data_IF_559213518221
#
_entry.id   IF_559213518221
#
_cell.length_a   1.000
_cell.length_b   1.000
_cell.length_c   1.000
_cell.angle_alpha   90.00
_cell.angle_beta   90.00
_cell.angle_gamma   90.00
#
_symmetry.space_group_name_H-M   'P 1'
#
loop_
_entity.id
_entity.type
_entity.pdbx_description
1 polymer ?
#
# COMPACT_ATOMS: atom_id res chain seq x y z
N UNK A 1 -30.77 8.54 14.53
CA UNK A 1 -29.72 7.87 15.64
C UNK A 1 -28.56 7.19 14.62
N UNK A 2 -28.45 7.06 13.61
CA UNK A 2 -27.64 6.44 12.62
C UNK A 2 -26.32 7.29 11.82
N UNK A 3 -26.25 8.69 12.27
CA UNK A 3 -24.72 9.06 12.32
C UNK A 3 -23.80 9.23 12.87
N UNK A 4 -23.90 8.75 14.50
CA UNK A 4 -22.53 9.07 15.31
C UNK A 4 -21.91 7.99 15.07
N UNK A 5 -22.35 6.92 14.68
CA UNK A 5 -20.98 5.44 14.61
C UNK A 5 -20.46 5.83 13.35
N UNK A 6 -20.43 6.73 12.24
CA UNK A 6 -19.44 6.74 11.17
C UNK A 6 -18.21 7.58 11.83
N UNK A 7 -18.30 8.68 12.62
CA UNK A 7 -17.57 9.38 13.61
C UNK A 7 -16.92 8.86 14.77
N UNK A 8 -16.78 7.45 14.71
CA UNK A 8 -16.20 7.26 15.91
C UNK A 8 -15.12 6.41 15.36
N UNK A 9 -14.26 6.46 16.34
CA UNK A 9 -12.42 6.04 15.87
C UNK A 9 -12.24 4.76 16.06
N UNK A 10 -11.85 4.18 14.81
CA UNK A 10 -11.70 3.11 14.21
C UNK A 10 -10.21 2.64 14.63
N UNK A 11 -9.78 2.08 15.72
CA UNK A 11 -7.89 2.02 15.68
C UNK A 11 -8.50 0.41 15.24
N UNK A 12 -7.67 0.09 14.02
CA UNK A 12 -7.34 -1.11 13.18
C UNK A 12 -5.88 -0.98 13.20
N UNK A 13 -5.08 -2.07 13.39
CA UNK A 13 -3.95 -2.60 13.46
C UNK A 13 -3.72 -3.09 11.75
N UNK A 14 -1.98 -1.98 11.83
CA UNK A 14 -1.75 -2.12 10.36
C UNK A 14 -1.92 -3.60 9.63
N UNK A 15 -1.89 -4.72 10.10
CA UNK A 15 -1.89 -6.00 10.24
C UNK A 15 -2.92 -6.33 9.62
N UNK A 16 -4.04 -5.92 10.23
CA UNK A 16 -5.67 -5.92 9.84
C UNK A 16 -5.91 -5.30 8.45
N UNK A 17 -4.93 -3.79 8.24
CA UNK A 17 -5.46 -3.38 7.23
C UNK A 17 -4.59 -3.62 5.83
N UNK A 18 -3.75 -4.12 5.81
CA UNK A 18 -3.11 -4.89 4.77
C UNK A 18 -3.61 -6.02 4.26
N UNK A 19 -3.92 -7.50 5.31
CA UNK A 19 -4.73 -7.99 5.25
C UNK A 19 -5.91 -7.98 4.54
N UNK A 20 -6.81 -7.04 4.85
CA UNK A 20 -7.90 -6.41 4.11
C UNK A 20 -8.04 -5.97 2.57
N UNK A 21 -6.68 -5.22 2.79
CA UNK A 21 -6.53 -5.29 1.03
C UNK A 21 -5.89 -5.88 0.46
N UNK A 22 -5.23 -7.12 0.71
CA UNK A 22 -4.74 -8.04 0.01
C UNK A 22 -6.31 -9.09 -0.21
N UNK A 23 -7.13 -9.55 0.92
CA UNK A 23 -7.99 -9.95 1.09
C UNK A 23 -9.14 -9.44 -0.04
N UNK A 24 -9.21 -8.25 -0.11
CA UNK A 24 -9.89 -7.23 -1.50
C UNK A 24 -9.55 -7.68 -2.67
N UNK A 25 -7.51 -7.98 -3.25
CA UNK A 25 -7.35 -7.92 -3.99
C UNK A 25 -7.87 -9.14 -4.70
N UNK A 26 -7.43 -10.48 -3.68
CA UNK A 26 -7.86 -11.97 -3.89
C UNK A 26 -9.24 -11.79 -4.32
N UNK A 27 -10.60 -11.60 -3.51
CA UNK A 27 -11.53 -11.14 -3.93
C UNK A 27 -12.11 -10.98 -4.91
N UNK A 28 -11.62 -9.61 -5.53
CA UNK A 28 -12.19 -8.76 -6.93
C UNK A 28 -11.18 -9.72 -8.07
N UNK A 29 -9.94 -10.15 -7.71
CA UNK A 29 -9.26 -11.04 -8.34
C UNK A 29 -10.19 -11.82 -9.25
N UNK A 30 -10.92 -13.27 -8.23
CA UNK A 30 -11.40 -14.34 -8.16
C UNK A 30 -13.18 -13.91 -8.84
N UNK A 31 -13.53 -12.41 -8.32
CA UNK A 31 -14.75 -11.97 -9.33
C UNK A 31 -14.49 -11.23 -10.94
N UNK A 32 -13.39 -11.06 -10.71
CA UNK A 32 -13.22 -10.75 -12.14
C UNK A 32 -12.92 -11.73 -13.56
N UNK A 33 -11.80 -13.12 -12.96
CA UNK A 33 -11.50 -14.04 -13.45
C UNK A 33 -13.13 -14.38 -14.33
N UNK A 34 -13.78 -14.92 -13.97
CA UNK A 34 -15.06 -15.44 -14.45
C UNK A 34 -15.58 -14.66 -15.93
N UNK A 35 -15.65 -13.26 -16.08
CA UNK A 35 -16.13 -12.46 -16.69
C UNK A 35 -14.75 -12.57 -18.24
N UNK A 36 -13.86 -12.66 -17.68
CA UNK A 36 -12.42 -12.41 -18.27
C UNK A 36 -11.84 -13.69 -19.11
N UNK A 37 -12.60 -15.05 -17.90
CA UNK A 37 -12.11 -16.07 -18.70
C UNK A 37 -13.47 -16.40 -19.83
N UNK A 38 -14.72 -15.73 -20.04
CA UNK A 38 -15.42 -15.96 -20.91
C UNK A 38 -15.21 -15.05 -21.91
N UNK A 39 -14.13 -13.97 -22.03
CA UNK A 39 -13.90 -13.19 -23.22
C UNK A 39 -14.40 -11.90 -23.17
N UNK A 40 -15.43 -11.52 -21.62
CA UNK A 40 -16.22 -10.37 -21.60
C UNK A 40 -15.36 -9.33 -21.44
N UNK A 41 -14.32 -9.35 -20.61
CA UNK A 41 -13.37 -8.35 -19.78
C UNK A 41 -11.67 -8.33 -19.97
N UNK A 42 -10.93 -7.49 -20.46
CA UNK A 42 -10.19 -7.59 -20.81
C UNK A 42 -9.38 -7.93 -19.14
N UNK A 43 -8.54 -8.36 -19.02
CA UNK A 43 -7.68 -9.40 -18.20
C UNK A 43 -6.25 -8.79 -18.15
N UNK A 44 -5.37 -8.09 -17.09
CA UNK A 44 -4.21 -7.43 -17.21
C UNK A 44 -3.34 -7.85 -16.03
N UNK A 45 -2.76 -9.02 -16.06
CA UNK A 45 -1.83 -10.04 -15.49
C UNK A 45 -0.58 -9.44 -14.94
N UNK A 46 -0.13 -8.37 -15.48
CA UNK A 46 0.94 -7.75 -15.03
C UNK A 46 0.60 -6.98 -13.73
N UNK A 47 -0.24 -6.50 -13.79
CA UNK A 47 -1.05 -5.61 -12.95
C UNK A 47 -1.45 -6.19 -11.64
N UNK A 48 -1.80 -7.33 -11.74
CA UNK A 48 -2.06 -7.95 -10.33
C UNK A 48 -1.18 -8.88 -9.87
N UNK A 49 0.07 -9.17 -10.46
CA UNK A 49 1.32 -9.59 -9.93
C UNK A 49 2.22 -8.88 -9.44
N UNK A 50 1.73 -7.66 -10.42
CA UNK A 50 3.12 -6.18 -9.51
C UNK A 50 2.34 -5.73 -8.30
N UNK A 51 0.93 -5.64 -8.37
CA UNK A 51 -0.03 -5.28 -7.30
C UNK A 51 0.41 -6.66 -5.91
N UNK A 52 0.53 -6.89 -6.16
CA UNK A 52 1.06 -8.17 -4.98
C UNK A 52 2.00 -8.22 -4.72
N UNK A 53 3.38 -7.90 -5.53
CA UNK A 53 4.60 -7.78 -4.86
C UNK A 53 4.83 -6.95 -4.15
N UNK A 54 4.06 -5.49 -4.51
CA UNK A 54 3.99 -3.90 -3.96
C UNK A 54 3.34 -4.47 -2.50
N UNK A 55 2.02 -5.00 -2.48
CA UNK A 55 1.57 -5.46 -1.24
C UNK A 55 2.69 -6.28 -0.32
N UNK A 56 3.45 -7.64 -0.56
CA UNK A 56 4.86 -8.06 -0.06
C UNK A 56 5.44 -6.94 0.29
N UNK A 57 6.29 -6.55 -0.31
CA UNK A 57 7.16 -4.82 -0.07
C UNK A 57 7.02 -4.40 0.73
N UNK A 58 5.32 -4.08 1.23
CA UNK A 58 5.11 -3.24 2.12
C UNK A 58 5.26 -3.77 3.42
N UNK A 59 4.54 -5.28 3.36
CA UNK A 59 4.72 -5.98 4.29
C UNK A 59 5.65 -5.95 5.22
N UNK A 60 6.65 -5.82 4.57
CA UNK A 60 8.40 -6.68 4.43
C UNK A 60 8.81 -5.26 5.17
N UNK A 61 8.58 -3.75 4.38
CA UNK A 61 9.43 -2.75 5.21
C UNK A 61 8.34 -2.28 5.76
N UNK A 62 6.99 -2.21 6.10
CA UNK A 62 5.95 -1.79 7.22
C UNK A 62 5.97 -2.32 8.38
N UNK A 63 6.32 -3.64 8.09
CA UNK A 63 5.83 -4.45 9.35
C UNK A 63 7.13 -5.29 9.71
N UNK A 64 8.10 -5.62 8.81
CA UNK A 64 9.34 -6.55 9.20
C UNK A 64 8.47 -7.88 8.70
N UNK A 65 7.72 -8.10 8.25
CA UNK A 65 6.74 -9.40 8.40
C UNK A 65 7.52 -9.54 6.68
N UNK A 66 7.39 -11.32 6.78
CA UNK A 66 8.50 -11.60 5.39
C UNK A 66 7.46 -12.65 4.70
N UNK A 67 7.41 -12.98 4.07
CA UNK A 67 6.80 -14.55 3.31
C UNK A 67 7.14 -15.81 4.08
N UNK A 68 8.33 -15.45 4.65
CA UNK A 68 8.89 -16.50 5.65
C UNK A 68 8.70 -16.73 7.06
N UNK A 69 7.87 -15.68 7.64
CA UNK A 69 7.84 -15.25 9.36
C UNK A 69 8.20 -13.89 9.64
N UNK A 70 7.91 -13.91 11.18
CA UNK A 70 8.26 -12.45 11.31
C UNK A 70 9.80 -12.61 11.67
N UNK A 71 10.57 -11.56 11.39
CA UNK A 71 12.01 -10.82 10.84
C UNK A 71 11.87 -9.63 12.10
N UNK A 72 13.12 -9.45 12.46
CA UNK A 72 13.37 -7.80 13.20
C UNK A 72 13.89 -7.28 11.81
N UNK A 73 13.32 -5.76 12.25
CA UNK A 73 13.05 -4.86 10.95
C UNK A 73 14.43 -4.65 10.97
N UNK A 74 15.27 -4.48 9.83
CA UNK A 74 16.89 -4.70 9.71
C UNK A 74 17.00 -3.90 8.48
N UNK A 75 18.18 -2.97 8.55
CA UNK A 75 18.64 -2.21 6.66
C UNK A 75 18.62 -3.51 5.93
N UNK A 76 19.08 -4.46 5.94
CA UNK A 76 19.14 -5.17 4.58
C UNK A 76 17.81 -5.39 4.36
N UNK A 77 16.77 -5.43 5.29
CA UNK A 77 15.25 -6.34 5.13
C UNK A 77 14.56 -5.45 4.76
N UNK A 78 14.47 -4.06 4.92
CA UNK A 78 13.87 -2.99 4.38
C UNK A 78 14.39 -2.27 2.78
N UNK A 79 15.50 -3.12 2.23
CA UNK A 79 16.08 -2.60 1.33
C UNK A 79 15.49 -4.14 0.58
N UNK A 80 15.62 -5.34 0.99
CA UNK A 80 14.83 -6.03 0.13
C UNK A 80 13.32 -6.15 -0.26
N UNK A 81 12.40 -5.89 1.00
CA UNK A 81 11.32 -5.26 0.92
C UNK A 81 11.09 -4.30 0.06
N UNK A 82 11.99 -2.98 -0.35
CA UNK A 82 11.69 -2.14 -0.92
C UNK A 82 12.09 -2.43 -2.65
N UNK A 83 12.94 -3.50 -2.90
CA UNK A 83 13.78 -3.77 -4.02
C UNK A 83 11.90 -4.82 -4.42
N UNK A 84 11.50 -6.19 -4.03
CA UNK A 84 10.28 -6.49 -3.80
C UNK A 84 9.33 -5.46 -4.35
N UNK A 85 9.30 -4.36 -3.72
CA UNK A 85 8.05 -3.65 -3.85
C UNK A 85 8.50 -2.26 -5.36
N UNK A 86 9.59 -2.08 -5.66
CA UNK A 86 9.84 -1.89 -7.09
C UNK A 86 9.85 -2.47 -8.23
N UNK A 87 10.36 -4.07 -7.90
CA UNK A 87 10.33 -4.80 -8.76
C UNK A 87 8.23 -4.64 -9.53
N UNK A 88 7.56 -4.74 -8.07
CA UNK A 88 5.81 -4.60 -8.19
C UNK A 88 5.55 -3.30 -9.20
N UNK A 89 6.03 -2.50 -8.59
CA UNK A 89 6.00 -0.96 -9.61
C UNK A 89 6.10 -1.05 -10.63
N UNK A 90 7.79 -1.30 -10.81
CA UNK A 90 7.68 -1.46 -12.28
C UNK A 90 6.67 -2.50 -13.07
N UNK A 91 6.40 -3.94 -12.88
CA UNK A 91 5.99 -4.96 -13.45
C UNK A 91 4.58 -4.53 -13.59
N UNK A 92 4.08 -3.71 -12.80
CA UNK A 92 2.70 -2.68 -12.99
C UNK A 92 2.80 -1.85 -14.23
N UNK A 93 3.50 -1.13 -14.65
CA UNK A 93 3.44 0.22 -15.54
C UNK A 93 3.87 -0.77 -16.72
N UNK A 94 5.22 -1.05 -16.69
CA UNK A 94 5.58 -1.68 -18.51
C UNK A 94 5.42 -3.16 -18.33
N UNK A 95 4.24 -3.35 -18.78
CA UNK A 95 4.22 -4.82 -19.19
C UNK A 95 5.05 -5.28 -20.22
N UNK A 96 5.42 -6.81 -19.78
CA UNK A 96 6.40 -7.73 -20.19
C UNK A 96 7.66 -7.00 -20.14
N UNK A 97 8.27 -6.12 -19.24
CA UNK A 97 9.78 -6.47 -19.14
C UNK A 97 10.46 -6.95 -18.34
N UNK A 98 9.46 -7.23 -17.11
CA UNK A 98 10.11 -8.24 -16.12
C UNK A 98 9.24 -9.59 -16.21
N UNK A 99 9.22 -10.31 -17.65
CA UNK A 99 8.45 -11.24 -17.70
C UNK A 99 8.63 -12.82 -16.70
N UNK A 100 9.38 -12.71 -16.16
CA UNK A 100 10.13 -14.12 -15.45
C UNK A 100 9.54 -13.59 -13.74
N UNK A 101 10.60 -12.54 -13.98
CA UNK A 101 11.32 -12.23 -12.27
C UNK A 101 10.18 -12.16 -11.29
N UNK A 102 8.59 -11.36 -11.65
CA UNK A 102 7.51 -10.81 -10.87
C UNK A 102 6.67 -12.53 -10.93
N UNK A 103 6.76 -13.44 -11.31
CA UNK A 103 6.21 -14.71 -11.26
C UNK A 103 6.63 -15.44 -10.23
N UNK A 104 7.83 -15.62 -10.74
CA UNK A 104 9.26 -16.27 -9.95
C UNK A 104 9.49 -16.07 -8.37
N UNK A 105 9.14 -14.19 -7.76
CA UNK A 105 9.46 -13.94 -6.42
C UNK A 105 7.98 -14.34 -5.92
N UNK A 106 6.68 -14.18 -6.87
CA UNK A 106 5.17 -14.83 -6.16
C UNK A 106 5.49 -15.84 -6.08
N UNK A 107 5.78 -17.00 -6.75
CA UNK A 107 6.26 -18.56 -6.44
C UNK A 107 6.92 -18.84 -5.06
N UNK A 108 7.78 -18.10 -4.97
CA UNK A 108 8.49 -18.11 -4.08
C UNK A 108 7.74 -17.15 -2.79
N UNK A 109 6.95 -16.30 -2.61
CA UNK A 109 6.36 -15.78 -1.78
C UNK A 109 5.36 -16.72 -1.23
N UNK A 110 4.23 -16.78 -2.37
CA UNK A 110 2.73 -17.79 -2.02
C UNK A 110 3.12 -19.01 -1.67
N UNK A 111 4.19 -20.00 -2.20
CA UNK A 111 4.37 -21.42 -2.12
C UNK A 111 5.44 -22.08 -1.19
N UNK A 112 6.55 -21.55 -1.31
CA UNK A 112 7.68 -21.89 -0.15
C UNK A 112 7.51 -21.13 0.87
N UNK A 113 7.12 -19.95 0.89
CA UNK A 113 6.56 -18.97 2.19
C UNK A 113 5.65 -19.57 2.65
N UNK A 114 4.29 -19.85 2.20
CA UNK A 114 3.34 -20.43 2.48
C UNK A 114 3.34 -21.92 3.17
N UNK A 115 4.26 -22.49 2.78
CA UNK A 115 4.48 -23.61 3.34
C UNK A 115 5.49 -23.80 4.48
N UNK A 116 6.51 -22.69 4.15
CA UNK A 116 7.29 -22.30 5.46
C UNK A 116 6.44 -21.83 6.96
N UNK A 117 5.45 -21.18 6.31
CA UNK A 117 4.21 -20.46 7.66
C UNK A 117 3.26 -21.93 7.87
N UNK A 118 3.33 -22.62 7.33
CA UNK A 118 2.09 -23.89 7.93
C UNK A 118 2.65 -24.89 8.68
N UNK A 119 4.30 -24.88 8.06
CA UNK A 119 5.30 -25.65 9.00
C UNK A 119 5.57 -25.40 10.53
N UNK A 120 6.05 -23.92 10.09
CA UNK A 120 5.50 -23.44 11.75
C UNK A 120 4.73 -23.55 12.41
N UNK A 121 3.69 -23.07 12.10
CA UNK A 121 2.57 -23.15 12.57
C UNK A 121 2.43 -24.58 13.14
N UNK A 122 2.13 -25.70 12.93
CA UNK A 122 2.37 -27.19 12.43
C UNK A 122 2.72 -27.54 13.83
N UNK A 123 4.34 -26.71 13.67
CA UNK A 123 5.45 -27.73 14.90
C UNK A 123 5.58 -26.59 15.92
N UNK A 124 5.09 -25.57 16.04
CA UNK A 124 5.55 -24.86 17.20
C UNK A 124 4.32 -25.27 17.86
N UNK A 125 4.90 -26.42 19.12
CA UNK A 125 3.89 -27.20 19.90
C UNK A 125 3.51 -25.99 20.83
N UNK A 126 3.93 -24.65 21.29
CA UNK A 126 3.68 -23.99 22.04
C UNK A 126 2.62 -22.65 21.58
N UNK A 127 2.34 -22.89 20.74
CA UNK A 127 1.35 -22.01 19.89
C UNK A 127 -0.13 -22.58 19.33
N UNK A 128 0.58 -23.82 18.76
CA UNK A 128 -0.60 -23.94 17.90
C UNK A 128 -1.97 -24.81 19.31
N UNK A 129 -1.07 -25.96 19.98
CA UNK A 129 -1.39 -26.96 21.10
C UNK A 129 -2.41 -25.64 21.99
N UNK A 130 -1.63 -24.68 22.23
CA UNK A 130 -2.27 -23.40 23.31
C UNK A 130 -3.49 -23.06 22.59
N UNK A 131 -3.59 -22.45 21.83
CA UNK A 131 -4.75 -21.96 20.77
C UNK A 131 -5.96 -22.86 20.48
N UNK A 132 -5.88 -24.20 20.58
CA UNK A 132 -6.34 -25.18 20.41
C UNK A 132 -7.14 -25.46 21.68
N UNK A 133 -6.24 -25.73 22.72
CA UNK A 133 -6.57 -25.79 24.27
C UNK A 133 -7.16 -24.84 24.77
N UNK A 134 -6.87 -23.14 24.49
CA UNK A 134 -7.87 -21.95 25.02
C UNK A 134 -9.30 -21.84 24.64
N UNK A 135 -9.44 -22.61 23.29
CA UNK A 135 -10.99 -22.62 22.94
C UNK A 135 -11.56 -21.53 22.70
N UNK A 136 -12.71 -21.26 21.70
CA UNK A 136 -13.17 -20.32 21.44
C UNK A 136 -12.41 -19.23 20.32
N UNK A 137 -12.40 -17.93 19.79
CA UNK A 137 -12.06 -17.12 19.32
C UNK A 137 -10.39 -17.55 18.68
N UNK A 138 -9.26 -17.97 19.58
CA UNK A 138 -7.80 -18.95 19.40
C UNK A 138 -8.36 -20.14 18.35
N UNK A 139 -9.44 -20.96 18.05
CA UNK A 139 -9.60 -21.81 17.14
C UNK A 139 -9.86 -21.45 16.10
N UNK A 140 -10.69 -20.30 15.95
CA UNK A 140 -11.21 -19.94 14.72
C UNK A 140 -9.73 -19.23 14.22
N UNK A 141 -9.01 -18.79 14.98
CA UNK A 141 -7.61 -17.59 14.39
C UNK A 141 -6.65 -19.33 13.24
N UNK A 142 -7.19 -20.25 14.58
CA UNK A 142 -5.81 -21.14 14.13
C UNK A 142 -6.35 -21.92 13.00
N UNK A 143 -7.81 -21.97 12.37
CA UNK A 143 -8.23 -22.17 11.36
C UNK A 143 -8.24 -21.20 10.29
N UNK A 144 -8.53 -19.88 10.73
CA UNK A 144 -8.01 -18.89 9.55
C UNK A 144 -6.39 -18.99 8.71
N UNK A 145 -5.63 -19.11 9.63
CA UNK A 145 -4.11 -19.11 9.47
C UNK A 145 -4.04 -20.39 8.46
N UNK A 146 -4.53 -21.84 8.90
CA UNK A 146 -4.19 -22.86 8.27
C UNK A 146 -4.90 -22.95 7.02
N UNK A 147 -6.06 -22.38 6.69
CA UNK A 147 -6.48 -21.48 5.63
C UNK A 147 -5.88 -21.10 4.59
N UNK A 148 -5.86 -19.88 5.19
CA UNK A 148 -4.66 -18.44 4.49
C UNK A 148 -3.61 -19.44 3.97
N UNK A 149 -3.04 -20.15 4.49
CA UNK A 149 -1.29 -20.88 4.33
C UNK A 149 -1.49 -22.10 3.17
N UNK A 150 -2.70 -22.62 3.12
CA UNK A 150 -2.94 -23.84 2.33
C UNK A 150 -3.46 -23.36 1.04
N UNK A 151 -3.96 -22.26 1.16
CA UNK A 151 -4.99 -21.47 -0.49
C UNK A 151 -3.37 -20.26 -0.90
N UNK A 152 -2.49 -20.13 -0.06
CA UNK A 152 -1.22 -19.74 -0.11
C UNK A 152 -0.61 -20.47 -1.37
N UNK A 153 -0.14 -21.44 -0.71
CA UNK A 153 0.64 -22.82 -1.32
C UNK A 153 -0.04 -23.49 -2.36
N UNK A 154 -1.57 -22.92 -2.62
CA UNK A 154 -2.32 -23.35 -3.98
C UNK A 154 -1.84 -22.37 -4.74
N UNK A 155 -1.92 -20.81 -4.65
CA UNK A 155 -1.87 -20.15 -4.81
C UNK A 155 -0.35 -20.24 -6.00
N UNK A 156 0.64 -20.54 -5.55
CA UNK A 156 2.13 -20.29 -5.70
C UNK A 156 1.97 -21.86 -6.27
N UNK A 157 1.29 -22.47 -6.66
CA UNK A 157 1.39 -24.10 -7.54
C UNK A 157 0.47 -23.15 -8.71
N UNK A 158 -0.85 -22.62 -8.82
CA UNK A 158 -0.79 -22.58 -10.07
C UNK A 158 -0.27 -21.29 -11.03
N UNK A 159 0.65 -20.27 -9.57
CA UNK A 159 1.42 -19.32 -10.62
C UNK A 159 2.51 -20.31 -11.20
N UNK A 160 3.25 -21.48 -10.86
CA UNK A 160 4.01 -22.33 -11.64
C UNK A 160 3.27 -22.85 -12.53
N UNK A 161 2.50 -23.39 -12.47
CA UNK A 161 1.79 -24.21 -13.74
C UNK A 161 0.29 -23.86 -14.29
N UNK A 162 0.11 -22.51 -15.12
CA UNK A 162 -1.37 -22.11 -15.35
C UNK A 162 -2.31 -23.05 -15.71
N UNK A 163 -1.69 -24.83 -16.63
CA UNK A 163 -2.49 -25.45 -17.06
C UNK A 163 -2.96 -26.22 -15.98
N UNK A 164 -2.49 -26.53 -15.03
CA UNK A 164 -3.03 -27.57 -13.63
C UNK A 164 -4.80 -27.61 -13.58
N UNK A 165 -5.52 -26.00 -13.89
CA UNK A 165 -6.85 -25.99 -14.09
C UNK A 165 -7.31 -24.88 -14.35
N UNK A 166 -8.58 -25.20 -15.15
CA UNK A 166 -9.10 -24.12 -15.91
C UNK A 166 -10.08 -22.95 -15.32
N UNK A 167 -9.53 -22.14 -16.12
CA UNK A 167 -9.87 -20.66 -15.50
C UNK A 167 -11.04 -20.81 -14.49
N UNK A 168 -12.23 -20.86 -15.11
CA UNK A 168 -13.43 -20.94 -13.55
C UNK A 168 -12.79 -21.50 -12.28
N UNK A 169 -12.49 -22.19 -12.44
CA UNK A 169 -11.70 -23.66 -11.11
C UNK A 169 -10.19 -22.57 -10.41
N UNK A 170 -9.57 -21.67 -10.80
CA UNK A 170 -8.75 -20.72 -10.13
C UNK A 170 -9.43 -19.55 -9.92
N UNK A 171 -10.48 -18.99 -10.50
CA UNK A 171 -10.91 -18.26 -10.12
C UNK A 171 -12.15 -18.21 -8.44
N UNK A 172 -12.46 -19.79 -8.46
CA UNK A 172 -13.18 -20.13 -7.20
C UNK A 172 -12.19 -19.92 -6.31
N UNK A 173 -10.55 -20.73 -7.01
CA UNK A 173 -9.73 -20.83 -5.55
C UNK A 173 -9.22 -19.81 -5.01
N UNK A 174 -8.97 -18.67 -6.15
CA UNK A 174 -8.66 -17.28 -5.93
C UNK A 174 -9.84 -16.68 -4.89
N UNK A 175 -10.91 -16.59 -5.23
CA UNK A 175 -11.98 -16.36 -4.51
C UNK A 175 -12.08 -16.67 -3.17
N UNK A 176 -12.28 -17.83 -2.73
CA UNK A 176 -12.07 -18.91 -1.41
C UNK A 176 -10.57 -18.46 -0.69
N UNK A 177 -9.81 -17.78 -1.56
CA UNK A 177 -8.62 -17.48 -0.72
C UNK A 177 -9.19 -16.28 -0.38
N UNK A 178 -9.65 -15.46 -1.16
CA UNK A 178 -9.83 -13.95 -0.63
C UNK A 178 -10.87 -13.55 0.84
N UNK A 179 -11.87 -14.58 0.49
CA UNK A 179 -12.73 -15.53 1.93
C UNK A 179 -12.25 -15.54 3.04
N UNK A 180 -10.95 -16.29 2.64
CA UNK A 180 -10.19 -17.12 4.02
C UNK A 180 -9.93 -15.69 4.69
N UNK A 181 -9.08 -14.78 3.71
CA UNK A 181 -8.18 -13.63 4.22
C UNK A 181 -9.40 -12.54 4.68
N UNK A 182 -10.58 -12.41 4.22
CA UNK A 182 -11.26 -11.50 4.71
C UNK A 182 -11.61 -12.39 6.24
N UNK A 183 -11.72 -13.67 6.24
CA UNK A 183 -12.70 -14.33 7.72
C UNK A 183 -10.81 -13.97 8.55
N UNK A 184 -9.89 -14.32 8.19
CA UNK A 184 -8.69 -14.12 9.21
C UNK A 184 -8.69 -12.63 9.86
N UNK A 185 -8.80 -11.51 8.54
CA UNK A 185 -9.15 -10.61 9.56
C UNK A 185 -9.95 -9.88 10.15
N UNK A 186 -11.22 -10.45 9.92
CA UNK A 186 -12.10 -10.87 11.33
C UNK A 186 -11.77 -10.89 12.25
N UNK A 187 -11.72 -12.20 12.51
CA UNK A 187 -10.63 -13.09 13.72
C UNK A 187 -9.74 -11.70 14.29
N UNK A 188 -8.78 -11.82 13.62
CA UNK A 188 -7.50 -10.75 14.28
C UNK A 188 -8.27 -9.63 14.66
N UNK A 189 -8.71 -8.82 14.17
CA UNK A 189 -9.24 -7.62 14.29
C UNK A 189 -10.33 -7.97 15.84
N UNK A 190 -11.14 -8.48 15.77
CA UNK A 190 -11.44 -9.12 16.96
C UNK A 190 -10.97 -9.42 18.39
N UNK A 191 -9.40 -10.09 18.31
CA UNK A 191 -8.62 -10.71 18.70
C UNK A 191 -7.84 -9.81 19.10
N UNK A 192 -7.65 -8.24 18.84
CA UNK A 192 -6.98 -6.92 18.96
C UNK A 192 -7.75 -6.16 19.27
N UNK A 193 -9.29 -6.01 19.46
CA UNK A 193 -10.28 -5.13 20.36
C UNK A 193 -10.49 -6.30 21.78
N UNK A 194 -10.63 -7.73 21.86
CA UNK A 194 -10.78 -7.85 23.04
C UNK A 194 -9.09 -7.97 23.98
N UNK A 195 -8.34 -8.09 23.03
CA UNK A 195 -6.59 -8.25 23.98
C UNK A 195 -5.85 -6.91 23.97
N UNK A 196 -5.96 -5.66 24.06
CA UNK A 196 -5.19 -4.60 23.65
C UNK A 196 -3.75 -4.57 24.00
N UNK A 197 -3.55 -5.67 24.82
CA UNK A 197 -2.15 -5.18 25.71
C UNK A 197 -0.97 -5.91 24.62
N UNK A 198 -1.20 -7.11 23.37
CA UNK A 198 -1.00 -7.51 22.76
C UNK A 198 0.21 -6.40 21.74
N UNK A 199 -0.56 -5.27 21.50
CA UNK A 199 0.44 -4.68 20.08
C UNK A 199 1.24 -3.36 21.16
N UNK A 200 1.14 -3.48 22.10
CA UNK A 200 2.36 -3.14 22.44
C UNK A 200 3.80 -3.54 23.04
N UNK A 201 3.76 -4.67 22.79
CA UNK A 201 5.17 -5.41 23.37
C UNK A 201 5.76 -6.11 22.13
N UNK A 202 4.84 -5.69 20.57
CA UNK A 202 5.77 -6.06 19.19
C UNK A 202 6.53 -4.89 18.56
N UNK A 203 5.93 -3.53 19.48
CA UNK A 203 6.54 -2.00 18.63
C UNK A 203 7.67 -1.86 19.82
N UNK A 204 8.40 -3.00 19.94
CA UNK A 204 9.01 -2.41 21.53
C UNK A 204 10.81 -2.89 21.09
N UNK A 205 11.02 -3.53 19.76
CA UNK A 205 12.25 -4.60 19.42
C UNK A 205 12.59 -4.03 17.66
N UNK A 206 13.38 -2.81 17.72
CA UNK A 206 14.13 -2.97 16.67
C UNK A 206 14.02 -1.46 15.89
N UNK A 207 14.71 -0.89 15.79
CA UNK A 207 14.50 0.87 14.70
C UNK A 207 13.69 0.72 14.25
N UNK A 208 12.67 0.93 15.22
CA UNK A 208 10.85 2.05 14.18
C UNK A 208 11.44 2.83 13.40
N UNK A 209 11.36 2.24 12.05
CA UNK A 209 11.03 3.60 11.50
C UNK A 209 8.98 3.00 11.76
N UNK A 210 8.00 4.56 11.77
CA UNK A 210 7.04 4.79 12.14
C UNK A 210 6.32 4.18 10.83
N UNK A 211 5.29 3.86 10.87
CA UNK A 211 4.46 3.41 9.92
C UNK A 211 4.31 4.24 8.95
N UNK A 212 4.16 5.81 9.02
CA UNK A 212 4.26 6.70 8.16
C UNK A 212 5.06 7.34 7.78
N UNK A 213 6.88 6.60 8.22
CA UNK A 213 7.85 6.69 7.50
C UNK A 213 7.82 5.49 6.30
N UNK A 214 7.95 5.01 6.79
CA UNK A 214 7.01 3.52 5.66
C UNK A 214 6.42 3.78 4.27
N UNK A 215 5.51 4.47 4.48
CA UNK A 215 4.42 4.18 3.60
C UNK A 215 5.14 5.83 2.89
N UNK A 216 5.84 6.68 3.62
CA UNK A 216 6.67 8.09 2.91
C UNK A 216 7.70 7.55 1.93
N UNK A 217 8.31 6.46 2.42
CA UNK A 217 9.54 6.02 1.96
C UNK A 217 9.16 5.10 0.67
N UNK A 218 8.08 4.42 0.63
CA UNK A 218 7.34 3.46 -0.30
C UNK A 218 7.02 4.61 -1.57
N UNK A 219 6.00 5.96 -0.87
CA UNK A 219 5.46 6.55 -1.75
C UNK A 219 6.24 7.25 -2.71
N UNK A 220 7.57 7.63 -2.05
CA UNK A 220 9.01 8.54 -2.76
C UNK A 220 9.44 7.60 -3.44
N UNK A 221 9.67 6.40 -3.31
CA UNK A 221 10.33 5.76 -4.40
C UNK A 221 9.09 5.25 -5.84
N UNK A 222 8.06 5.05 -5.05
CA UNK A 222 6.71 4.86 -6.36
C UNK A 222 6.72 6.05 -7.09
N UNK A 223 7.00 7.37 -6.22
CA UNK A 223 7.27 8.84 -7.15
C UNK A 223 8.21 8.50 -8.24
N UNK A 224 9.59 8.54 -7.41
CA UNK A 224 11.09 8.41 -8.07
C UNK A 224 10.93 7.44 -9.71
N UNK A 225 9.88 6.50 -9.32
CA UNK A 225 10.47 5.28 -10.00
C UNK A 225 9.62 5.51 -11.43
N UNK A 226 7.97 5.97 -11.45
CA UNK A 226 6.98 6.52 -12.32
C UNK A 226 7.42 7.63 -12.89
N UNK A 227 8.19 8.60 -12.36
CA UNK A 227 8.71 9.90 -12.96
C UNK A 227 10.03 9.39 -14.21
N UNK A 228 10.97 8.50 -13.29
CA UNK A 228 12.14 7.78 -13.92
C UNK A 228 11.48 7.41 -15.47
N UNK A 229 10.88 6.15 -15.59
CA UNK A 229 9.78 5.15 -16.27
C UNK A 229 9.33 6.02 -17.46
N UNK A 230 8.40 7.23 -16.85
CA UNK A 230 8.02 7.89 -17.89
C UNK A 230 8.36 8.95 -19.15
N UNK A 231 9.81 8.91 -18.78
CA UNK A 231 10.82 9.05 -19.76
C UNK A 231 10.66 8.81 -20.97
N UNK A 232 11.02 7.51 -20.96
CA UNK A 232 11.28 6.09 -21.97
C UNK A 232 10.53 6.52 -22.30
N UNK A 233 9.12 5.70 -21.71
CA UNK A 233 7.73 6.28 -22.44
C UNK A 233 6.95 7.13 -23.37
N UNK A 234 7.43 8.11 -23.30
CA UNK A 234 6.87 9.77 -23.63
C UNK A 234 7.84 9.53 -24.73
N UNK A 235 9.03 9.09 -24.79
CA UNK A 235 9.84 8.46 -25.99
C UNK A 235 9.37 7.64 -26.65
N UNK A 236 8.56 6.62 -26.94
CA UNK A 236 8.42 5.74 -26.99
C UNK A 236 8.77 4.70 -27.15
N UNK A 237 9.52 3.91 -26.63
CA UNK A 237 10.49 3.49 -26.20
C UNK A 237 10.30 1.83 -25.34
N UNK A 238 8.98 2.38 -24.52
CA UNK A 238 8.65 1.27 -23.77
C UNK A 238 6.60 1.21 -23.33
N UNK A 239 6.09 0.26 -23.39
CA UNK A 239 4.74 0.10 -23.44
C UNK A 239 4.67 0.52 -22.03
N UNK A 240 3.20 1.06 -21.40
CA UNK A 240 2.80 2.27 -20.69
C UNK A 240 1.10 1.44 -19.97
N UNK A 241 0.74 1.39 -18.82
CA UNK A 241 0.04 0.56 -18.35
C UNK A 241 -0.33 1.84 -17.29
N UNK A 242 -1.43 2.92 -17.93
CA UNK A 242 -1.91 4.35 -17.41
C UNK A 242 -2.71 3.76 -16.11
N UNK A 243 -3.56 2.67 -16.48
CA UNK A 243 -4.28 1.92 -15.72
C UNK A 243 -4.09 1.14 -14.40
N UNK A 244 -2.64 0.66 -14.39
CA UNK A 244 -1.91 0.26 -13.18
C UNK A 244 -1.54 1.43 -12.62
N UNK A 245 -1.13 2.13 -13.14
CA UNK A 245 -0.14 3.70 -12.41
C UNK A 245 -1.61 4.23 -11.24
N UNK A 246 -2.45 4.52 -11.91
CA UNK A 246 -3.27 5.37 -11.05
C UNK A 246 -4.00 4.28 -10.01
N UNK A 247 -4.14 3.10 -10.53
CA UNK A 247 -5.00 1.70 -9.52
C UNK A 247 -3.64 1.67 -8.79
N UNK A 248 -2.49 1.77 -8.77
CA UNK A 248 -1.62 1.84 -7.33
C UNK A 248 -1.25 2.89 -6.64
N UNK A 249 -1.37 3.93 -7.71
CA UNK A 249 -1.52 5.47 -6.77
C UNK A 249 -2.60 5.37 -5.97
N UNK A 250 -3.98 4.69 -5.94
CA UNK A 250 -5.22 4.81 -5.29
C UNK A 250 -4.99 3.80 -4.26
N UNK A 251 -4.50 2.75 -4.55
CA UNK A 251 -4.13 1.46 -3.11
C UNK A 251 -3.15 2.65 -2.70
N UNK A 252 -1.79 2.92 -2.85
CA UNK A 252 -1.09 3.60 -1.60
C UNK A 252 -1.85 4.94 -0.74
N UNK A 253 -2.76 5.18 -1.88
CA UNK A 253 -3.79 6.57 -0.70
C UNK A 253 -4.75 5.79 0.21
N UNK A 254 -5.19 4.88 -0.41
CA UNK A 254 -6.23 3.73 0.38
C UNK A 254 -5.44 3.43 1.96
N UNK A 255 -4.21 2.41 1.55
CA UNK A 255 -3.31 2.04 2.59
C UNK A 255 -3.25 3.65 3.86
N UNK A 256 -2.81 4.80 2.97
CA UNK A 256 -2.56 5.35 3.83
C UNK A 256 -3.84 6.04 4.79
N UNK A 257 -4.91 6.34 4.54
CA UNK A 257 -6.15 6.21 4.94
C UNK A 257 -6.18 5.38 6.00
N UNK A 258 -6.20 3.93 5.69
CA UNK A 258 -6.54 2.73 6.71
C UNK A 258 -5.40 3.02 7.44
N UNK A 259 -4.35 3.13 7.26
CA UNK A 259 -2.89 2.87 8.11
C UNK A 259 -2.78 4.44 9.00
N UNK A 260 -3.10 5.57 8.67
CA UNK A 260 -2.50 6.53 9.50
C UNK A 260 -3.51 7.77 9.25
N UNK A 261 -4.92 7.34 8.52
CA UNK A 261 -6.12 8.50 8.82
C UNK A 261 -5.61 9.89 7.73
N UNK A 262 -4.23 9.51 7.24
CA UNK A 262 -3.31 10.56 6.36
C UNK A 262 -4.40 10.34 5.06
N UNK A 263 -5.70 11.59 4.64
CA UNK A 263 -6.51 11.53 3.38
C UNK A 263 -5.71 12.61 2.29
N UNK A 264 -5.67 12.75 0.98
CA UNK A 264 -5.19 13.72 0.26
C UNK A 264 -5.62 14.95 0.71
N UNK A 265 -6.85 15.42 1.64
CA UNK A 265 -7.05 16.21 1.99
C UNK A 265 -6.46 16.92 2.97
N UNK A 266 -6.49 16.03 3.58
CA UNK A 266 -5.48 15.95 5.01
C UNK A 266 -5.74 15.23 6.44
N UNK A 267 -4.77 15.29 7.08
CA UNK A 267 -5.18 14.17 8.47
C UNK A 267 -5.93 14.29 9.37
N UNK A 268 -7.22 13.40 9.24
CA UNK A 268 -8.14 13.35 9.55
C UNK A 268 -8.41 11.89 11.03
N UNK A 269 -9.02 12.10 11.90
CA UNK A 269 -8.86 11.21 13.05
C UNK A 269 -9.58 9.74 11.81
N UNK A 270 -8.60 8.12 12.31
CA UNK A 270 -9.42 7.28 11.65
C UNK A 270 -10.90 6.67 12.30
N UNK A 271 -11.66 7.22 11.24
CA UNK A 271 -12.74 6.87 11.77
C UNK A 271 -13.64 6.00 10.78
N UNK A 272 -14.57 5.25 11.15
CA UNK A 272 -15.31 4.39 10.32
C UNK A 272 -15.47 4.41 8.85
N UNK A 273 -15.87 6.42 8.59
CA UNK A 273 -15.84 7.23 7.76
C UNK A 273 -14.57 7.17 6.28
N UNK A 274 -13.72 7.35 7.62
CA UNK A 274 -12.10 7.05 6.65
C UNK A 274 -12.06 5.73 6.06
N UNK A 275 -11.95 4.42 7.14
CA UNK A 275 -11.64 3.36 6.70
C UNK A 275 -12.67 2.71 5.20
N UNK A 276 -13.96 3.30 5.33
CA UNK A 276 -15.20 3.01 4.27
C UNK A 276 -14.27 3.72 3.00
N UNK A 277 -13.80 4.95 3.54
CA UNK A 277 -13.34 5.69 2.17
C UNK A 277 -12.30 5.08 1.50
N UNK A 278 -11.26 4.15 2.51
CA UNK A 278 -9.84 3.57 2.10
C UNK A 278 -10.46 2.62 1.41
N UNK A 279 -10.97 1.98 1.88
CA UNK A 279 -11.76 0.70 1.05
C UNK A 279 -11.82 0.70 -0.21
N UNK A 280 -12.47 2.00 -0.44
CA UNK A 280 -13.79 2.38 -1.44
C UNK A 280 -12.20 2.72 -2.67
N UNK A 281 -11.69 3.21 -2.20
CA UNK A 281 -9.87 3.51 -2.94
C UNK A 281 -9.02 2.46 -3.46
N UNK A 282 -8.94 1.68 -2.31
CA UNK A 282 -8.60 0.12 -2.56
C UNK A 282 -9.00 -0.79 -3.86
N UNK A 283 -10.49 -0.59 -3.30
CA UNK A 283 -11.27 -1.58 -4.68
C UNK A 283 -10.98 -0.73 -5.65
N UNK A 284 -11.49 0.67 -6.09
CA UNK A 284 -11.21 1.27 -7.33
C UNK A 284 -9.80 0.76 -7.81
N UNK A 285 -8.90 1.21 -7.20
CA UNK A 285 -7.00 0.77 -7.15
C UNK A 285 -7.04 -0.60 -7.94
N UNK A 286 -7.74 -1.32 -7.32
CA UNK A 286 -7.69 -2.88 -7.31
C UNK A 286 -7.96 -3.16 -8.61
N UNK A 287 -9.43 -2.71 -9.15
CA UNK A 287 -10.32 -3.00 -10.85
C UNK A 287 -9.35 -2.21 -11.70
N UNK A 288 -8.68 -0.94 -11.21
CA UNK A 288 -7.86 -0.45 -12.24
C UNK A 288 -6.54 -1.00 -12.64
N UNK A 289 -6.02 -1.93 -11.38
CA UNK A 289 -4.60 -2.44 -11.84
C UNK A 289 -4.98 -3.72 -12.70
N UNK A 290 -6.21 -4.59 -12.54
CA UNK A 290 -6.69 -5.47 -12.97
C UNK A 290 -7.22 -5.27 -14.64
N UNK A 291 -8.05 -4.17 -14.58
CA UNK A 291 -9.06 -4.45 -15.60
C UNK A 291 -8.37 -2.96 -16.49
N UNK A 292 -7.61 -3.09 -17.22
CA UNK A 292 -7.09 -1.74 -18.30
C UNK A 292 -8.36 -1.02 -19.21
N UNK A 293 -8.19 0.01 -19.13
CA UNK A 293 -8.92 0.94 -19.72
C UNK A 293 -10.22 1.56 -19.21
N UNK A 294 -11.02 0.82 -18.22
CA UNK A 294 -12.66 1.05 -17.39
C UNK A 294 -12.34 2.37 -16.66
N UNK A 295 -11.28 2.43 -15.48
CA UNK A 295 -11.70 3.67 -14.30
C UNK A 295 -10.67 4.64 -14.33
N UNK A 296 -9.82 4.87 -16.04
CA UNK A 296 -8.92 5.70 -16.22
C UNK A 296 -9.02 7.27 -15.67
N UNK A 297 -10.19 7.77 -16.96
CA UNK A 297 -11.08 8.90 -16.86
C UNK A 297 -11.40 8.84 -15.44
N UNK A 298 -12.05 8.21 -14.75
CA UNK A 298 -12.77 8.67 -13.73
C UNK A 298 -11.77 8.72 -12.51
N UNK A 299 -10.64 7.93 -12.79
CA UNK A 299 -9.19 8.56 -11.46
C UNK A 299 -8.86 8.94 -11.66
N UNK A 300 -8.17 9.34 -13.17
CA UNK A 300 -7.54 10.93 -13.65
C UNK A 300 -8.43 12.65 -12.84
N UNK A 301 -9.28 12.45 -12.66
CA UNK A 301 -10.05 13.37 -12.04
C UNK A 301 -9.88 13.13 -11.07
N UNK A 302 -10.61 11.98 -10.25
CA UNK A 302 -10.63 11.71 -8.72
C UNK A 302 -9.12 12.31 -8.15
N UNK A 303 -7.77 12.06 -8.88
CA UNK A 303 -6.39 11.93 -8.34
C UNK A 303 -6.45 13.51 -8.82
N UNK A 304 -6.64 13.86 -9.83
CA UNK A 304 -6.19 14.99 -10.28
C UNK A 304 -6.88 16.49 -9.73
N UNK A 305 -7.90 16.35 -8.88
CA UNK A 305 -9.13 16.98 -7.99
C UNK A 305 -8.57 16.98 -6.71
N UNK A 306 -8.02 15.32 -5.99
CA UNK A 306 -7.39 15.50 -5.05
C UNK A 306 -6.13 16.38 -4.50
N UNK A 307 -4.98 16.26 -5.39
CA UNK A 307 -3.82 16.55 -5.32
C UNK A 307 -4.11 17.99 -5.39
N UNK A 308 -4.75 18.78 -6.34
CA UNK A 308 -5.32 20.03 -6.01
C UNK A 308 -5.78 20.48 -5.11
N UNK A 309 -6.61 19.95 -4.39
CA UNK A 309 -7.06 20.39 -3.15
C UNK A 309 -6.27 20.43 -2.07
N UNK A 310 -5.68 18.84 -1.77
CA UNK A 310 -4.79 18.86 -1.16
C UNK A 310 -3.70 19.28 -0.86
N UNK A 311 -3.32 19.85 -1.97
CA UNK A 311 -1.60 20.78 -2.37
C UNK A 311 -2.18 22.29 -1.32
N UNK A 312 -4.06 22.58 -2.57
CA UNK A 312 -4.09 24.06 -2.08
C UNK A 312 -4.77 24.10 -0.52
N UNK A 313 -5.22 23.27 -0.04
CA UNK A 313 -5.49 23.47 1.38
C UNK A 313 -4.39 23.69 2.49
N UNK A 314 -2.94 23.12 2.43
CA UNK A 314 -1.78 22.81 3.00
C UNK A 314 -1.46 23.94 2.42
N UNK A 315 -1.11 24.49 1.54
CA UNK A 315 0.07 25.67 1.25
C UNK A 315 -0.99 27.26 2.13
N UNK A 316 -2.37 26.82 1.30
CA UNK A 316 -3.44 28.13 2.57
C UNK A 316 -3.08 27.86 4.16
N UNK A 317 -2.75 26.49 4.86
CA UNK A 317 -2.53 26.51 5.91
C UNK A 317 -1.20 27.12 6.38
N UNK A 318 -0.31 26.93 5.56
CA UNK A 318 1.20 27.39 5.87
C UNK A 318 1.29 28.96 5.59
N UNK A 319 0.58 29.63 5.07
CA UNK A 319 0.12 31.14 4.36
C UNK A 319 -0.72 32.36 5.78
N UNK A 320 -1.81 31.32 6.13
CA UNK A 320 -2.75 32.27 7.13
C UNK A 320 -2.09 32.12 8.78
N UNK A 321 -0.82 31.65 8.95
CA UNK A 321 -0.16 32.15 9.91
C UNK A 321 0.98 33.22 9.95
N UNK A 322 1.41 33.23 8.69
CA UNK A 322 2.47 33.86 8.12
C UNK A 322 1.93 35.41 7.87
N UNK A 323 0.19 35.79 7.27
CA UNK A 323 -0.26 36.58 7.26
C UNK A 323 -0.86 37.05 8.75
N UNK A 324 -1.17 36.38 9.58
CA UNK A 324 -2.16 36.54 11.28
C UNK A 324 -0.94 37.28 12.01
N UNK A 325 0.53 37.01 11.57
CA UNK A 325 1.70 37.43 12.74
C UNK A 325 2.28 38.13 11.82
N UNK A 326 1.66 39.64 12.30
CA UNK A 326 2.74 40.99 12.64
C UNK A 326 3.11 41.21 14.00
N UNK A 327 3.41 40.07 14.68
CA UNK A 327 3.95 39.81 16.05
C UNK A 327 4.70 38.69 16.11
N UNK A 328 6.28 38.30 16.05
CA UNK A 328 7.02 37.44 16.02
C UNK A 328 7.13 37.09 17.42
N UNK A 329 7.13 36.02 17.71
CA UNK A 329 8.19 35.54 19.34
C UNK A 329 9.71 35.24 18.72
N UNK A 330 10.50 36.06 19.29
CA UNK A 330 12.32 36.79 18.54
C UNK A 330 12.82 35.53 19.27
N UNK A 331 13.15 34.29 18.41
CA UNK A 331 13.98 33.36 18.76
C UNK A 331 14.35 33.03 17.59
N UNK A 332 15.61 32.83 17.03
CA UNK A 332 16.50 32.40 15.69
C UNK A 332 15.35 30.83 15.69
N UNK A 333 14.92 30.91 14.55
CA UNK A 333 13.89 29.73 13.95
C UNK A 333 15.18 28.63 13.65
N UNK A 334 14.83 27.30 14.29
CA UNK A 334 15.93 25.93 13.93
C UNK A 334 16.32 25.82 12.54
N UNK A 335 16.99 26.10 11.55
CA UNK A 335 17.71 25.88 10.32
C UNK A 335 16.80 24.39 9.68
N UNK A 336 16.28 23.18 10.59
CA UNK A 336 16.01 22.22 10.08
C UNK A 336 14.31 22.59 9.53
N UNK A 337 13.83 23.37 10.99
CA UNK A 337 12.63 24.11 10.98
C UNK A 337 11.98 24.51 9.32
N UNK A 338 13.13 25.46 9.00
CA UNK A 338 12.93 26.26 7.60
C UNK A 338 12.82 25.05 6.53
N UNK A 339 14.16 24.25 6.20
CA UNK A 339 14.13 23.56 5.21
C UNK A 339 13.36 22.10 5.26
N UNK A 340 12.37 21.83 6.52
CA UNK A 340 11.12 21.08 6.32
C UNK A 340 10.22 21.83 5.76
N UNK A 341 9.77 22.64 6.36
CA UNK A 341 8.36 23.94 5.49
C UNK A 341 8.90 24.19 4.22
N UNK A 342 10.11 24.70 3.60
CA UNK A 342 10.23 24.72 2.20
C UNK A 342 9.72 23.19 1.86
N UNK A 343 10.51 21.73 2.01
CA UNK A 343 10.52 20.61 1.26
C UNK A 343 8.83 20.52 1.56
N UNK A 344 8.19 20.84 2.47
CA UNK A 344 5.80 20.84 2.27
C UNK A 344 6.27 21.92 1.54
N UNK A 345 6.38 22.95 1.11
CA UNK A 345 6.01 24.04 0.56
C UNK A 345 5.76 23.55 -1.37
N UNK A 346 6.79 22.92 -1.31
CA UNK A 346 7.54 22.68 -2.86
C UNK A 346 6.55 20.79 -3.08
N UNK A 347 6.36 19.96 -2.14
CA UNK A 347 5.93 19.12 -2.52
C UNK A 347 4.06 19.33 -2.34
N UNK A 348 3.71 20.67 -1.84
CA UNK A 348 1.78 21.22 -2.16
C UNK A 348 2.09 21.14 -3.36
N UNK A 349 3.13 22.62 -4.00
CA UNK A 349 3.33 23.33 -5.02
C UNK A 349 3.40 22.24 -6.68
N UNK A 350 4.80 20.36 -6.51
CA UNK A 350 4.64 19.73 -7.11
C UNK A 350 3.27 18.77 -7.31
N UNK A 351 2.20 19.08 -6.35
CA UNK A 351 1.26 17.90 -5.97
C UNK A 351 0.01 18.59 -6.89
N UNK A 352 -0.08 20.24 -6.94
CA UNK A 352 -0.98 21.15 -7.87
C UNK A 352 -0.52 20.59 -8.89
N UNK A 353 0.64 21.22 -9.47
CA UNK A 353 1.29 20.84 -10.67
C UNK A 353 1.15 19.25 -11.44
N UNK A 354 1.16 18.45 -11.14
CA UNK A 354 0.88 17.07 -11.27
C UNK A 354 -1.09 17.18 -11.52
N UNK A 355 -1.72 17.51 -10.69
CA UNK A 355 -2.93 17.60 -10.16
C UNK A 355 -3.40 18.09 -11.52
N UNK A 356 -2.69 19.18 -11.72
CA UNK A 356 -2.98 20.16 -13.13
C UNK A 356 -3.40 19.57 -14.40
N UNK A 357 -2.09 18.68 -14.89
CA UNK A 357 -1.27 18.05 -15.61
C UNK A 357 -1.74 16.99 -15.97
N UNK A 358 -3.13 16.83 -15.15
CA UNK A 358 -4.22 15.33 -14.93
C UNK A 358 -5.41 16.10 -15.56
N UNK A 359 -5.35 16.93 -15.15
CA UNK A 359 -6.94 17.23 -15.49
C UNK A 359 -7.17 18.04 -17.00
N UNK A 360 -5.83 18.95 -17.24
CA UNK A 360 -5.86 19.35 -18.90
C UNK A 360 -4.18 18.48 -19.37
N UNK A 361 -4.66 18.09 -20.37
CA UNK A 361 -3.86 17.26 -21.04
C UNK A 361 -3.29 17.88 -22.09
N UNK A 362 -2.07 18.22 -21.86
CA UNK A 362 -1.40 19.13 -23.22
C UNK A 362 -0.81 19.92 -22.62
N UNK A 363 -1.18 20.97 -21.45
CA UNK A 363 -0.26 21.38 -20.65
C UNK A 363 0.62 21.55 -20.31
N UNK A 364 1.33 20.45 -19.61
CA UNK A 364 2.52 20.07 -19.62
C UNK A 364 3.02 19.16 -20.24
N UNK A 365 4.10 19.24 -21.67
CA UNK A 365 4.98 17.72 -22.15
C UNK A 365 5.06 16.83 -20.91
N UNK A 366 4.26 15.72 -21.60
CA UNK A 366 4.92 14.29 -20.82
C UNK A 366 5.52 14.19 -20.09
N UNK A 367 7.50 14.51 -21.01
CA UNK A 367 8.33 14.27 -20.07
C UNK A 367 8.58 14.97 -18.49
N UNK A 368 7.91 16.45 -18.91
CA UNK A 368 7.71 17.27 -17.95
C UNK A 368 7.30 16.54 -16.29
N UNK A 369 5.92 16.28 -16.98
CA UNK A 369 5.23 15.10 -15.77
C UNK A 369 6.02 13.74 -15.46
N UNK A 370 6.72 13.26 -15.70
CA UNK A 370 8.21 12.38 -15.87
C UNK A 370 8.92 13.26 -14.42
N UNK A 371 9.10 14.50 -14.75
CA UNK A 371 10.27 15.52 -13.99
C UNK A 371 9.58 16.20 -13.25
N UNK A 372 8.41 16.08 -12.79
CA UNK A 372 7.46 16.69 -11.46
C UNK A 372 7.25 15.65 -10.63
N UNK A 373 7.24 14.27 -11.23
CA UNK A 373 6.96 13.31 -9.89
C UNK A 373 8.32 12.89 -9.33
N UNK A 374 9.09 12.68 -10.48
CA UNK A 374 10.89 12.33 -9.59
C UNK A 374 10.64 13.51 -8.75
N UNK A 375 11.26 14.63 -8.66
CA UNK A 375 11.33 15.99 -8.07
C UNK A 375 9.73 15.30 -6.82
N UNK A 376 8.71 15.21 -6.94
CA UNK A 376 8.11 15.21 -5.85
C UNK A 376 8.49 13.59 -5.19
N UNK A 377 8.62 12.81 -5.82
CA UNK A 377 9.49 11.38 -4.83
C UNK A 377 10.71 11.75 -4.26
N UNK A 378 11.73 12.47 -5.02
CA UNK A 378 12.51 12.87 -4.01
C UNK A 378 12.38 13.76 -3.08
N UNK A 379 11.17 14.51 -2.97
CA UNK A 379 11.47 16.04 -1.82
C UNK A 379 11.22 15.21 -0.88
N UNK A 380 9.89 14.13 -1.09
CA UNK A 380 9.65 12.84 -0.40
C UNK A 380 10.63 12.36 0.78
N UNK A 381 11.61 11.75 0.14
CA UNK A 381 12.70 10.87 0.76
C UNK A 381 13.87 12.01 1.08
N UNK A 382 13.61 13.62 0.88
CA UNK A 382 14.16 14.20 1.97
C UNK A 382 14.04 14.80 3.48
N UNK A 383 12.21 14.83 2.79
CA UNK A 383 11.64 15.16 3.69
C UNK A 383 11.59 13.65 5.06
N UNK A 384 11.53 12.21 4.59
CA UNK A 384 12.00 11.11 5.22
C UNK A 384 13.51 11.49 6.14
N UNK A 385 14.23 12.15 5.17
CA UNK A 385 15.80 11.89 6.29
C UNK A 385 15.47 13.13 6.83
N UNK A 386 15.16 14.41 7.09
CA UNK A 386 15.03 15.61 7.83
C UNK A 386 14.24 14.90 9.37
N UNK A 387 13.20 13.75 8.76
CA UNK A 387 12.31 13.58 9.98
C UNK A 387 13.47 12.81 10.79
N UNK A 388 13.65 11.72 10.37
CA UNK A 388 14.78 10.97 10.63
C UNK A 388 15.96 11.38 11.77
N UNK A 389 16.34 12.72 11.56
CA UNK A 389 17.33 13.82 12.01
C UNK A 389 16.59 14.58 13.37
N UNK A 390 15.50 14.95 13.02
CA UNK A 390 14.54 15.55 14.29
C UNK A 390 14.60 15.05 15.30
N UNK A 391 13.75 13.58 14.84
CA UNK A 391 13.82 12.29 15.99
C UNK A 391 15.37 11.83 16.77
N UNK A 392 16.47 12.19 16.28
CA UNK A 392 17.61 11.51 16.51
C UNK A 392 18.06 12.74 17.62
N UNK A 393 17.62 14.51 17.40
CA UNK A 393 17.89 15.23 18.04
C UNK A 393 17.27 15.31 19.41
N UNK A 394 15.76 14.69 19.54
CA UNK A 394 14.77 14.87 19.93
C UNK A 394 15.23 13.72 21.36
N UNK A 395 16.28 12.36 21.09
CA UNK A 395 16.03 11.28 21.56
C UNK A 395 16.99 11.89 22.60
N UNK A 396 18.20 12.58 21.77
CA UNK A 396 19.95 13.20 22.76
C UNK A 396 19.15 14.29 23.99
N UNK A 397 18.19 14.86 23.87
CA UNK A 397 17.58 16.08 24.79
C UNK A 397 16.71 15.53 26.01
#
# INVERSE_FOLDING_TARGET
MVGHWFFRKAEIPLEVVILLIAALTMTTTGILLFPAGAGKLPYYENGLYGLLLFIFGLQTVAMGKTPFGDMCRSLPLIAIGLAIAASGIITCFIPDLLIWIPRAILFICFGPGGLVLLLRFLFSRDKFRAWVQFGGIFRHLAAGCSAVYLFSILAGLLLWKKDLVTVPMTACAVLAYGIALIYLSAVLAGIYRAYPKTEKREYLSGTDLPVDRAMILLTGVFMVLLGVLLVPVTLGMLPFSGSAQLGLLMVILAIQMLASGNTPIGAFPRSYAVVFCGLLFAFLGIVSCIIPGILVGQLTILIGILNILGGGIKLWGMAVPLLKQGNAPSGPVPPVLVKLSLSQFSLNLLSIMFGTSMLIPGIIPGQAIGMILALNGCVLLYLLRLLSIIDSISRTS
#
